data_IF_011457919436
#
_entry.id   IF_011457919436
#
_cell.length_a   1.000
_cell.length_b   1.000
_cell.length_c   1.000
_cell.angle_alpha   90.00
_cell.angle_beta   90.00
_cell.angle_gamma   90.00
#
_symmetry.space_group_name_H-M   'P 1'
#
loop_
_entity.id
_entity.type
_entity.pdbx_description
1 polymer ?
#
# COMPACT_ATOMS: atom_id res chain seq x y z
N UNK A 1 2.02 14.34 -7.21
CA UNK A 1 3.02 14.91 -7.57
C UNK A 1 3.15 14.06 -8.57
N UNK A 2 3.58 12.27 -8.45
CA UNK A 2 4.24 11.81 -9.47
C UNK A 2 3.65 11.63 -10.59
N UNK A 3 2.05 11.45 -10.52
CA UNK A 3 1.54 11.66 -11.71
C UNK A 3 1.94 12.69 -12.32
N UNK A 4 1.66 14.06 -12.01
CA UNK A 4 1.71 15.26 -12.72
C UNK A 4 3.36 15.32 -13.54
N UNK A 5 4.09 14.87 -12.49
CA UNK A 5 5.67 14.67 -12.88
C UNK A 5 5.63 14.13 -14.15
N UNK A 6 5.29 12.70 -14.51
CA UNK A 6 5.03 11.83 -15.27
C UNK A 6 3.89 12.28 -16.63
N UNK A 7 3.13 13.41 -16.46
CA UNK A 7 2.16 13.66 -17.40
C UNK A 7 1.22 11.96 -17.43
N UNK A 8 0.96 11.39 -16.17
CA UNK A 8 0.46 10.20 -16.45
C UNK A 8 -1.28 10.17 -16.19
N UNK A 9 -2.04 10.28 -16.73
CA UNK A 9 -3.42 9.86 -16.20
C UNK A 9 -4.27 8.73 -16.09
N UNK A 10 -3.40 8.47 -14.43
CA UNK A 10 -4.29 7.51 -13.85
C UNK A 10 -5.28 8.26 -12.51
N UNK A 11 -6.30 7.20 -12.35
CA UNK A 11 -7.03 7.91 -11.52
C UNK A 11 -6.15 7.55 -10.14
N UNK A 12 -6.55 8.69 -9.12
CA UNK A 12 -5.93 8.64 -7.43
C UNK A 12 -7.30 9.02 -6.91
N UNK A 13 -7.50 8.03 -6.11
CA UNK A 13 -8.34 7.82 -4.97
C UNK A 13 -7.55 8.27 -3.61
N UNK A 14 -8.40 8.95 -2.59
CA UNK A 14 -7.30 9.23 -1.33
C UNK A 14 -7.83 7.82 0.00
N UNK A 15 -6.74 7.07 0.41
CA UNK A 15 -6.94 6.00 1.22
C UNK A 15 -7.51 6.61 2.67
N UNK A 16 -7.51 5.75 3.48
CA UNK A 16 -7.14 5.63 4.87
C UNK A 16 -6.39 6.79 5.20
N UNK A 17 -6.43 7.58 6.45
CA UNK A 17 -5.59 8.80 7.12
C UNK A 17 -4.83 7.82 8.61
N UNK A 18 -5.46 7.18 8.90
CA UNK A 18 -4.80 6.32 10.02
C UNK A 18 -5.09 4.84 10.24
N UNK A 19 -4.19 3.66 10.31
CA UNK A 19 -4.66 2.77 10.61
C UNK A 19 -5.89 1.65 11.32
N UNK A 20 -5.91 1.05 11.21
CA UNK A 20 -7.75 0.29 11.67
C UNK A 20 -7.40 0.57 13.32
N UNK A 21 -6.57 0.10 14.22
CA UNK A 21 -6.64 0.31 15.48
C UNK A 21 -5.75 1.44 16.15
N UNK A 22 -4.98 1.70 15.53
CA UNK A 22 -3.52 2.31 16.31
C UNK A 22 -3.59 3.35 15.70
N UNK A 23 -2.65 4.78 16.50
CA UNK A 23 -2.15 5.62 15.88
C UNK A 23 -1.23 5.51 14.94
N UNK A 24 -1.29 6.63 14.17
CA UNK A 24 -0.54 6.72 12.81
C UNK A 24 0.66 6.47 13.61
N UNK A 25 1.73 6.05 12.66
CA UNK A 25 2.95 6.12 12.60
C UNK A 25 3.71 7.09 11.41
N UNK A 26 4.81 7.77 11.42
CA UNK A 26 5.43 8.49 10.37
C UNK A 26 7.08 7.83 10.45
N UNK A 27 7.36 7.57 9.18
CA UNK A 27 8.66 7.48 8.43
C UNK A 27 9.56 8.54 8.51
N UNK A 28 9.16 9.77 8.85
CA UNK A 28 10.16 10.63 8.29
C UNK A 28 11.29 11.15 8.69
N UNK A 29 12.18 9.85 9.36
CA UNK A 29 13.40 10.27 9.53
C UNK A 29 14.07 9.39 8.38
N UNK A 30 13.16 8.42 7.48
CA UNK A 30 14.09 8.03 5.99
C UNK A 30 13.44 8.74 5.11
N UNK A 31 12.33 9.47 5.04
CA UNK A 31 11.58 10.02 4.04
C UNK A 31 11.78 11.38 4.00
N UNK A 32 11.84 11.87 4.74
CA UNK A 32 12.42 13.27 5.18
C UNK A 32 10.61 13.88 5.64
N UNK A 33 10.63 14.96 5.91
CA UNK A 33 9.47 16.19 5.87
C UNK A 33 8.40 15.94 5.26
N UNK A 34 8.69 16.10 3.70
CA UNK A 34 7.48 15.87 2.20
C UNK A 34 7.59 14.38 2.12
N UNK A 35 8.14 13.22 2.68
CA UNK A 35 8.31 11.82 2.46
C UNK A 35 8.87 12.00 1.00
N UNK A 36 9.10 13.18 0.24
CA UNK A 36 9.85 12.92 -1.01
C UNK A 36 11.22 13.97 -0.83
N UNK A 37 11.91 13.96 0.05
CA UNK A 37 13.32 14.86 -0.03
C UNK A 37 14.20 14.57 -0.98
N UNK A 38 14.84 15.19 -1.99
CA UNK A 38 15.70 15.37 -2.71
C UNK A 38 15.14 15.60 -4.01
N UNK A 39 14.08 16.10 -4.72
CA UNK A 39 13.30 16.78 -5.96
C UNK A 39 12.50 17.64 -5.36
N UNK A 40 12.56 19.26 -5.95
CA UNK A 40 11.12 19.87 -5.88
C UNK A 40 9.96 19.90 -6.99
N UNK A 41 9.28 19.06 -6.39
CA UNK A 41 7.66 18.87 -7.75
C UNK A 41 6.99 20.42 -7.92
N UNK A 42 7.13 20.71 -9.31
CA UNK A 42 6.19 21.56 -9.23
C UNK A 42 4.69 21.92 -8.97
N UNK A 43 3.54 22.85 -8.58
CA UNK A 43 2.90 22.59 -7.88
C UNK A 43 1.62 22.33 -8.74
N UNK A 44 0.50 21.52 -8.68
CA UNK A 44 -0.66 21.19 -9.27
C UNK A 44 -1.44 21.27 -8.93
N UNK A 45 -3.06 21.18 -9.66
CA UNK A 45 -4.31 21.34 -9.49
C UNK A 45 -4.93 20.01 -9.48
N UNK A 46 -3.73 18.84 -9.87
CA UNK A 46 -4.75 17.69 -9.91
C UNK A 46 -5.45 17.18 -8.34
N UNK A 47 -6.74 16.97 -8.46
CA UNK A 47 -7.42 16.20 -7.53
C UNK A 47 -7.70 14.71 -7.25
N UNK A 48 -7.78 14.02 -6.23
CA UNK A 48 -7.87 12.73 -6.16
C UNK A 48 -9.84 12.22 -6.71
N UNK A 49 -10.03 11.53 -6.87
CA UNK A 49 -11.28 10.85 -6.67
C UNK A 49 -12.31 11.60 -5.83
N UNK A 50 -13.35 11.70 -5.68
CA UNK A 50 -14.57 11.92 -4.88
C UNK A 50 -15.10 10.54 -3.78
N UNK A 51 -14.03 9.70 -4.19
CA UNK A 51 -14.43 8.41 -3.31
C UNK A 51 -13.06 7.88 -2.35
N UNK A 52 -13.44 7.26 -1.10
CA UNK A 52 -12.41 6.15 -0.84
C UNK A 52 -11.53 5.22 -1.57
N UNK A 53 -10.37 5.16 -1.10
CA UNK A 53 -9.57 3.84 -2.39
C UNK A 53 -9.99 2.98 -2.21
N UNK A 54 -10.56 2.41 -0.96
CA UNK A 54 -10.96 0.85 -1.23
C UNK A 54 -11.97 0.91 -1.55
N UNK A 55 -13.32 1.79 -2.14
CA UNK A 55 -14.08 1.70 -2.87
C UNK A 55 -13.65 1.88 -4.21
N UNK A 56 -12.57 2.94 -4.55
CA UNK A 56 -12.19 2.64 -5.88
C UNK A 56 -11.62 1.55 -6.62
N UNK A 57 -10.98 0.71 -5.67
CA UNK A 57 -10.01 -0.22 -5.63
C UNK A 57 -11.52 -1.46 -6.10
N UNK A 58 -12.23 -1.58 -5.35
CA UNK A 58 -13.95 -2.25 -5.40
C UNK A 58 -14.42 -2.04 -7.23
N UNK A 59 -14.40 -0.92 -7.37
CA UNK A 59 -14.71 -0.38 -8.95
C UNK A 59 -14.13 -0.68 -9.82
N UNK A 60 -12.61 -0.60 -9.24
CA UNK A 60 -11.61 -0.95 -10.42
C UNK A 60 -11.80 -2.56 -10.91
N UNK A 61 -11.47 -3.38 -9.51
CA UNK A 61 -12.04 -4.82 -9.45
C UNK A 61 -13.35 -5.42 -10.24
N UNK A 62 -14.74 -4.77 -9.85
CA UNK A 62 -15.79 -5.16 -10.56
C UNK A 62 -15.81 -4.91 -11.98
N UNK A 63 -15.10 -3.56 -12.10
CA UNK A 63 -15.36 -3.25 -14.19
C UNK A 63 -14.27 -3.84 -14.37
N UNK A 64 -13.10 -4.08 -14.05
CA UNK A 64 -12.42 -5.36 -14.98
C UNK A 64 -12.94 -6.43 -15.52
N UNK A 65 -12.33 -6.63 -16.93
CA UNK A 65 -12.90 -8.01 -17.55
C UNK A 65 -12.13 -9.40 -16.82
N UNK A 66 -11.11 -9.41 -16.45
CA UNK A 66 -10.56 -10.53 -15.69
C UNK A 66 -10.09 -10.12 -14.37
N UNK A 67 -9.66 -10.93 -13.81
CA UNK A 67 -9.24 -11.16 -11.99
C UNK A 67 -7.79 -10.40 -12.16
N UNK A 68 -8.09 -9.16 -11.46
CA UNK A 68 -6.82 -8.21 -11.22
C UNK A 68 -5.47 -8.49 -10.29
N UNK A 69 -4.38 -8.05 -10.44
CA UNK A 69 -3.06 -8.31 -9.57
C UNK A 69 -2.95 -7.18 -8.61
N UNK A 70 -3.33 -6.79 -7.46
CA UNK A 70 -3.01 -5.50 -6.27
C UNK A 70 -1.49 -5.86 -6.12
N UNK A 71 -1.08 -4.41 -6.36
CA UNK A 71 0.13 -4.25 -5.43
C UNK A 71 0.25 -3.41 -4.44
N UNK A 72 0.15 -3.50 -3.29
CA UNK A 72 0.41 -2.94 -2.25
C UNK A 72 2.05 -2.37 -1.12
N UNK A 73 2.61 -1.35 -1.32
CA UNK A 73 3.79 -0.74 -1.20
C UNK A 73 3.86 -0.06 0.27
N UNK A 74 2.69 0.10 0.78
CA UNK A 74 2.38 0.59 2.01
C UNK A 74 1.80 -0.59 3.12
N UNK A 75 1.49 0.51 4.50
CA UNK A 75 0.81 -0.26 5.02
C UNK A 75 -0.50 -0.88 4.68
N UNK A 76 -1.48 -2.29 4.55
CA UNK A 76 -2.97 -2.87 4.13
C UNK A 76 -3.79 -2.32 5.05
N UNK A 77 -3.85 -1.59 5.36
CA UNK A 77 -5.30 -0.64 5.91
C UNK A 77 -6.14 -0.50 5.17
N UNK A 78 -6.24 -0.06 3.23
CA UNK A 78 -6.83 -0.23 2.36
C UNK A 78 -7.71 -1.84 1.65
N UNK A 79 -6.29 -2.59 1.75
CA UNK A 79 -6.60 -3.68 1.47
C UNK A 79 -7.68 -4.48 2.51
N UNK A 80 -7.41 -4.36 3.96
CA UNK A 80 -8.22 -4.79 4.94
C UNK A 80 -9.54 -4.08 4.97
N UNK A 81 -9.89 -2.78 4.80
CA UNK A 81 -11.02 -2.26 4.71
C UNK A 81 -12.10 -2.72 3.38
N UNK A 82 -11.17 -3.14 2.03
CA UNK A 82 -11.48 -3.27 0.72
C UNK A 82 -12.10 -5.16 1.33
N UNK A 83 -11.04 -6.09 1.98
CA UNK A 83 -11.87 -7.50 2.26
C UNK A 83 -12.77 -7.49 3.21
N UNK A 84 -12.95 -6.52 3.95
CA UNK A 84 -13.72 -6.75 5.40
C UNK A 84 -15.42 -5.57 4.72
N UNK A 85 -15.40 -4.59 4.08
CA UNK A 85 -16.45 -4.08 3.75
C UNK A 85 -17.02 -4.47 2.37
N UNK A 86 -16.05 -4.74 1.26
CA UNK A 86 -17.24 -5.37 -0.05
C UNK A 86 -16.35 -6.93 -0.20
N UNK A 87 -16.74 -8.13 0.38
CA UNK A 87 -16.22 -9.30 0.51
C UNK A 87 -16.37 -10.07 -0.81
N UNK A 88 -17.57 -9.50 -1.55
CA UNK A 88 -17.48 -9.89 -3.23
C UNK A 88 -16.23 -9.49 -3.92
N UNK A 89 -15.96 -8.33 -4.00
CA UNK A 89 -14.21 -8.50 -4.30
C UNK A 89 -13.39 -9.14 -4.77
N UNK A 90 -12.82 -10.29 -3.83
CA UNK A 90 -12.47 -11.55 -3.45
C UNK A 90 -11.92 -12.46 -4.78
N UNK A 91 -12.95 -13.28 -5.68
CA UNK A 91 -13.21 -13.69 -6.66
C UNK A 91 -12.19 -12.77 -7.69
N UNK A 92 -12.48 -11.59 -7.92
CA UNK A 92 -11.99 -10.54 -8.86
C UNK A 92 -10.42 -10.29 -8.66
N UNK A 93 -9.69 -10.76 -7.58
CA UNK A 93 -8.05 -10.14 -7.03
C UNK A 93 -7.65 -11.87 -7.63
N UNK A 94 -6.94 -11.65 -8.48
CA UNK A 94 -5.80 -12.47 -9.10
C UNK A 94 -5.41 -13.00 -7.96
N UNK A 95 -4.22 -11.98 -7.69
CA UNK A 95 -3.09 -12.35 -6.08
C UNK A 95 -3.08 -10.69 -5.75
N UNK A 96 -2.55 -10.69 -4.74
CA UNK A 96 -1.90 -9.73 -3.61
C UNK A 96 -0.33 -9.55 -4.14
N UNK A 97 0.33 -9.12 -4.40
CA UNK A 97 2.16 -8.88 -4.53
C UNK A 97 2.47 -7.30 -3.07
N UNK A 98 2.69 -7.74 -2.61
CA UNK A 98 2.80 -6.72 -1.03
C UNK A 98 4.44 -6.58 -1.19
N UNK A 99 4.89 -5.51 -0.31
CA UNK A 99 6.31 -4.76 -0.02
C UNK A 99 6.18 -4.69 1.98
N UNK A 100 6.59 -5.70 2.27
CA UNK A 100 6.40 -5.70 3.91
C UNK A 100 6.47 -6.98 4.42
N UNK A 101 7.17 -7.28 5.79
CA UNK A 101 7.46 -8.14 6.11
C UNK A 101 8.65 -8.41 6.50
N UNK A 102 9.52 -9.28 7.02
CA UNK A 102 10.73 -9.94 7.21
C UNK A 102 10.76 -11.58 7.75
N UNK A 103 11.65 -12.44 7.11
CA UNK A 103 11.40 -13.70 7.81
C UNK A 103 12.79 -13.69 8.79
N UNK A 104 13.68 -11.95 8.31
CA UNK A 104 14.54 -12.36 9.58
C UNK A 104 14.48 -10.90 10.62
N UNK A 105 15.16 -10.23 10.37
CA UNK A 105 15.14 -8.93 11.39
C UNK A 105 14.17 -7.60 10.38
N UNK A 106 13.59 -6.82 11.38
CA UNK A 106 12.99 -6.20 11.18
C UNK A 106 13.23 -4.76 11.13
N UNK A 107 12.80 -3.55 10.39
CA UNK A 107 13.75 -2.28 10.31
C UNK A 107 13.00 -0.92 11.11
N UNK A 108 11.89 -1.48 11.38
CA UNK A 108 11.00 -0.47 12.46
C UNK A 108 10.83 -0.80 14.04
N UNK A 109 10.99 -2.19 14.11
CA UNK A 109 11.26 -2.91 15.88
C UNK A 109 12.75 -4.01 15.40
N UNK A 110 12.86 -4.79 16.24
CA UNK A 110 14.00 -5.77 15.44
C UNK A 110 12.84 -7.04 15.26
N UNK A 111 11.88 -7.05 15.22
CA UNK A 111 10.72 -8.10 14.58
C UNK A 111 10.31 -7.75 14.01
N UNK A 112 9.79 -6.51 13.45
CA UNK A 112 8.78 -6.01 12.90
C UNK A 112 9.56 -4.38 11.66
N UNK A 113 9.06 -5.82 9.98
CA UNK A 113 9.11 -4.06 9.08
C UNK A 113 7.77 -3.03 9.35
N UNK A 114 8.35 -2.10 8.43
CA UNK A 114 7.05 -0.87 9.05
C UNK A 114 6.04 -1.00 8.73
N UNK A 115 5.71 -1.27 7.29
CA UNK A 115 4.38 -1.40 6.71
C UNK A 115 3.50 -2.79 7.52
N UNK A 116 4.01 -3.74 8.20
CA UNK A 116 3.25 -4.39 8.99
C UNK A 116 3.04 -3.48 9.85
N UNK A 117 4.47 -3.28 10.74
CA UNK A 117 4.13 -2.26 12.42
C UNK A 117 2.98 -1.29 12.27
N UNK A 118 2.87 -0.56 11.02
CA UNK A 118 1.91 0.30 10.91
C UNK A 118 0.54 0.04 11.51
N UNK A 119 0.21 -1.17 10.53
CA UNK A 119 -1.00 -1.60 10.92
C UNK A 119 -1.13 -2.73 11.22
N UNK A 120 -0.54 -3.78 12.17
CA UNK A 120 -0.64 -5.33 12.08
C UNK A 120 -2.14 -5.76 12.34
N UNK A 121 -3.10 -5.27 12.70
CA UNK A 121 -4.25 -5.86 12.54
C UNK A 121 -5.10 -5.65 11.24
N UNK A 122 -4.57 -4.62 10.27
CA UNK A 122 -5.11 -4.96 8.76
C UNK A 122 -4.44 -6.02 8.08
N UNK A 123 -2.82 -5.92 7.96
CA UNK A 123 -2.41 -7.01 7.84
C UNK A 123 -2.62 -8.32 8.62
N UNK A 124 -2.89 -8.70 9.71
CA UNK A 124 -3.41 -10.27 10.14
C UNK A 124 -4.86 -10.62 9.07
N UNK A 125 -5.65 -9.61 9.07
CA UNK A 125 -7.01 -9.65 8.44
C UNK A 125 -6.31 -9.96 7.11
N UNK A 126 -5.68 -9.08 6.38
CA UNK A 126 -4.73 -9.53 4.39
C UNK A 126 -4.40 -11.05 4.57
N UNK A 127 -3.44 -11.53 5.94
CA UNK A 127 -2.74 -12.64 5.43
C UNK A 127 -3.92 -13.99 5.68
N UNK A 128 -5.07 -14.07 6.36
CA UNK A 128 -6.46 -14.42 6.81
C UNK A 128 -7.19 -14.78 5.65
N UNK A 129 -6.98 -13.55 4.75
CA UNK A 129 -7.89 -13.59 3.72
C UNK A 129 -7.97 -14.76 2.58
N UNK A 130 -7.09 -16.15 2.45
CA UNK A 130 -6.62 -16.52 1.57
C UNK A 130 -6.91 -16.54 0.33
N UNK A 131 -6.21 -15.18 0.37
CA UNK A 131 -5.90 -14.71 -1.44
C UNK A 131 -4.66 -15.02 -1.50
N UNK A 132 -4.15 -15.45 -2.56
CA UNK A 132 -2.33 -15.74 -2.89
C UNK A 132 -1.81 -14.82 -2.92
N UNK A 133 -0.53 -14.94 -1.96
CA UNK A 133 -0.12 -13.58 -1.59
C UNK A 133 1.20 -13.79 -1.91
N UNK A 134 2.16 -13.03 -2.76
CA UNK A 134 3.45 -12.75 -2.78
C UNK A 134 4.45 -11.66 -1.78
N UNK A 135 4.64 -11.76 -0.94
CA UNK A 135 5.36 -11.02 -0.12
C UNK A 135 6.87 -10.87 -0.40
N UNK A 136 7.24 -9.56 -0.47
CA UNK A 136 8.42 -9.24 -0.99
C UNK A 136 8.90 -8.17 0.39
N UNK A 137 9.55 -9.49 1.27
CA UNK A 137 10.01 -9.15 2.44
C UNK A 137 11.10 -7.93 2.32
N UNK A 138 11.61 -7.53 3.55
CA UNK A 138 13.44 -7.21 3.69
C UNK A 138 14.20 -8.08 3.49
N UNK A 139 14.20 -9.40 3.43
CA UNK A 139 15.43 -10.60 3.32
C UNK A 139 15.53 -10.91 1.70
N UNK A 140 14.64 -9.36 1.25
CA UNK A 140 14.94 -9.62 -0.62
C UNK A 140 14.83 -7.73 -0.74
N UNK A 141 13.94 -7.14 -0.24
CA UNK A 141 14.32 -5.95 -0.69
C UNK A 141 15.71 -5.05 -0.21
N UNK A 142 16.39 -5.56 0.87
CA UNK A 142 17.38 -5.36 1.20
C UNK A 142 18.62 -5.36 0.36
N UNK A 143 18.56 -6.60 -0.35
CA UNK A 143 19.75 -7.21 -1.71
C UNK A 143 19.29 -5.92 -2.77
N UNK A 144 18.12 -5.55 -2.78
CA UNK A 144 17.81 -3.97 -3.90
C UNK A 144 18.93 -3.30 -3.35
N UNK A 145 19.74 -2.80 -3.35
CA UNK A 145 20.30 -1.56 -2.69
C UNK A 145 21.18 -1.05 -4.41
N UNK A 146 20.59 0.12 -4.51
CA UNK A 146 21.73 0.93 -6.02
C UNK A 146 22.66 1.41 -4.88
N UNK A 147 23.69 0.95 -5.54
CA UNK A 147 24.60 1.43 -5.47
C UNK A 147 25.32 2.68 -6.29
N UNK A 148 26.24 3.46 -6.23
CA UNK A 148 26.70 4.40 -6.88
C UNK A 148 27.60 3.92 -8.43
#
# INVERSE_FOLDING_TARGET
QLLHFWNAEIPLAQGAAVPLVRAPRNAASVHGESGMAGYDFVEHNRSPLDKPAFLAIRDALLRAPEPVTLVAIGPLTNIALLLSQCPECKPHIRRLVIMGGSAGRGNCTPNAEFNIAADPEAAACVFRSGIEIVMCGLDVTNQAILTP
#
